data_IF_034651548560
#
_entry.id   IF_034651548560
#
_cell.length_a   1.000
_cell.length_b   1.000
_cell.length_c   1.000
_cell.angle_alpha   90.00
_cell.angle_beta   90.00
_cell.angle_gamma   90.00
#
_symmetry.space_group_name_H-M   'P 1'
#
loop_
_entity.id
_entity.type
_entity.pdbx_description
1 polymer ?
#
# COMPACT_ATOMS: atom_id res chain seq x y z
N UNK A 1 -9.96 -8.72 18.35
CA UNK A 1 -9.17 -7.67 17.38
C UNK A 1 -9.47 -7.98 16.58
N UNK A 2 -9.76 -7.64 15.19
CA UNK A 2 -10.21 -7.97 13.68
C UNK A 2 -8.26 -7.98 12.95
N UNK A 3 -7.86 -9.34 12.90
CA UNK A 3 -6.72 -9.40 11.75
C UNK A 3 -7.37 -9.23 10.21
N UNK A 4 -6.72 -8.17 9.69
CA UNK A 4 -7.29 -8.10 8.49
C UNK A 4 -6.72 -9.40 7.65
N UNK A 5 -7.93 -10.20 6.69
CA UNK A 5 -7.29 -11.18 5.55
C UNK A 5 -6.57 -10.51 4.59
N UNK A 6 -5.11 -11.29 4.47
CA UNK A 6 -4.68 -10.82 3.21
C UNK A 6 -4.06 -12.14 2.14
N UNK A 7 -4.40 -10.68 1.12
CA UNK A 7 -4.67 -12.13 0.07
C UNK A 7 -3.57 -11.25 -1.20
N UNK A 8 -2.69 -12.12 -1.82
CA UNK A 8 -2.14 -11.81 -2.94
C UNK A 8 -2.14 -12.22 -4.21
N UNK A 9 -2.51 -10.92 -5.07
CA UNK A 9 -3.06 -11.33 -6.22
C UNK A 9 -2.28 -10.94 -7.47
N UNK A 10 -2.68 -11.63 -8.60
CA UNK A 10 -2.22 -11.07 -9.66
C UNK A 10 -3.25 -9.52 -10.25
N UNK A 11 -2.77 -8.39 -10.04
CA UNK A 11 -3.54 -6.79 -10.53
C UNK A 11 -2.46 -6.36 -11.27
N UNK A 12 -3.55 -5.65 -12.16
CA UNK A 12 -2.99 -4.85 -13.28
C UNK A 12 -2.22 -3.74 -13.10
N UNK A 13 -3.40 -2.58 -12.71
CA UNK A 13 -2.49 -1.83 -12.19
C UNK A 13 -2.74 -1.02 -10.49
N UNK A 14 -2.45 -1.56 -9.62
CA UNK A 14 -2.66 -1.74 -8.55
C UNK A 14 -1.22 -2.36 -8.22
N UNK A 15 -1.30 -1.39 -6.72
CA UNK A 15 -0.42 -2.26 -6.02
C UNK A 15 -0.77 -2.79 -4.64
N UNK A 16 -2.09 -2.13 -4.50
CA UNK A 16 -2.94 -2.98 -3.55
C UNK A 16 -4.38 -2.22 -3.75
N UNK A 17 -5.13 -2.80 -2.79
CA UNK A 17 -6.42 -2.65 -2.39
C UNK A 17 -6.82 -3.01 -0.98
N UNK A 18 -8.12 -2.08 -0.42
CA UNK A 18 -8.90 -2.94 0.65
C UNK A 18 -10.35 -2.93 0.06
N UNK A 19 -10.94 -3.92 0.66
CA UNK A 19 -12.55 -4.20 0.56
C UNK A 19 -12.97 -3.50 2.30
N UNK A 20 -14.56 -3.75 1.49
CA UNK A 20 -15.03 -3.10 2.69
C UNK A 20 -15.09 -4.25 3.97
N UNK A 21 -15.04 -5.69 3.53
CA UNK A 21 -14.81 -6.68 4.31
C UNK A 21 -14.16 -6.68 4.97
N UNK A 22 -12.86 -5.71 5.14
CA UNK A 22 -11.35 -5.46 5.68
C UNK A 22 -10.42 -6.81 5.06
N UNK A 23 -10.19 -6.97 3.90
CA UNK A 23 -9.62 -7.84 2.68
C UNK A 23 -8.50 -6.78 2.52
N UNK A 24 -7.16 -7.11 2.50
CA UNK A 24 -6.06 -6.36 1.95
C UNK A 24 -5.85 -7.10 1.16
N UNK A 25 -5.72 -6.82 -0.07
CA UNK A 25 -5.31 -7.46 -1.63
C UNK A 25 -3.74 -6.48 -1.91
N UNK A 26 -3.13 -7.36 -2.61
CA UNK A 26 -0.95 -7.00 -2.36
C UNK A 26 -1.18 -7.65 -4.04
N UNK A 27 -0.64 -6.93 -4.29
CA UNK A 27 -0.24 -7.34 -5.92
C UNK A 27 1.32 -8.24 -6.16
N UNK A 28 1.36 -9.33 -6.70
CA UNK A 28 2.22 -10.25 -6.29
C UNK A 28 3.84 -9.71 -6.77
N UNK A 29 3.14 -8.81 -7.75
CA UNK A 29 5.28 -8.67 -8.05
C UNK A 29 5.73 -7.72 -7.37
N UNK A 30 4.60 -7.22 -6.25
CA UNK A 30 5.11 -6.41 -4.92
C UNK A 30 6.47 -6.77 -4.49
N UNK A 31 6.80 -8.13 -4.32
CA UNK A 31 7.56 -8.88 -3.86
C UNK A 31 8.73 -8.52 -4.49
N UNK A 32 8.70 -7.95 -5.54
CA UNK A 32 10.34 -7.83 -6.25
C UNK A 32 10.56 -6.10 -5.74
N UNK A 33 9.93 -5.79 -4.99
CA UNK A 33 10.06 -4.39 -4.89
C UNK A 33 11.46 -4.82 -3.40
N UNK A 34 11.73 -3.57 -2.57
CA UNK A 34 12.40 -3.55 -1.94
C UNK A 34 11.96 -3.32 -0.16
N UNK A 35 12.07 -4.01 0.46
CA UNK A 35 11.37 -4.01 1.78
C UNK A 35 10.97 -3.05 2.09
N UNK A 36 11.23 -1.95 2.34
CA UNK A 36 11.38 -0.55 2.83
C UNK A 36 10.11 -0.01 1.43
N UNK A 37 10.15 -0.54 0.65
CA UNK A 37 8.52 -0.30 -0.36
C UNK A 37 7.20 -1.18 0.27
N UNK A 38 7.49 -2.37 0.48
CA UNK A 38 6.85 -3.08 0.87
C UNK A 38 6.28 -2.39 1.68
N UNK A 39 6.87 -2.36 2.92
CA UNK A 39 6.59 -1.89 4.14
C UNK A 39 5.56 -0.11 3.97
N UNK A 40 6.10 0.50 2.93
CA UNK A 40 5.10 1.62 2.66
C UNK A 40 3.63 1.35 2.27
N UNK A 41 3.78 0.71 1.17
CA UNK A 41 2.52 -0.27 0.93
C UNK A 41 1.26 -0.87 1.81
N UNK A 42 2.35 -1.96 2.43
CA UNK A 42 1.25 -2.11 4.07
C UNK A 42 0.92 -1.29 4.45
N UNK A 43 1.75 -0.03 4.66
CA UNK A 43 1.00 1.09 5.66
C UNK A 43 0.05 1.72 5.10
N UNK A 44 -0.05 2.00 3.68
CA UNK A 44 -0.87 2.48 2.74
C UNK A 44 -1.93 1.90 3.10
N UNK A 45 -1.65 0.59 3.10
CA UNK A 45 -3.40 0.01 2.97
C UNK A 45 -3.93 -0.09 3.94
N UNK A 46 -2.99 -0.35 5.10
CA UNK A 46 -3.75 -0.09 6.86
C UNK A 46 -4.42 1.00 7.15
N UNK A 47 -3.90 2.16 6.74
CA UNK A 47 -4.50 3.51 6.69
C UNK A 47 -5.92 3.83 6.23
N UNK A 48 -6.10 3.04 5.18
CA UNK A 48 -7.30 2.80 4.63
C UNK A 48 -8.72 2.42 5.21
N UNK A 49 -7.72 1.60 6.06
CA UNK A 49 -9.18 0.75 7.19
C UNK A 49 -9.78 2.11 7.88
N UNK A 50 -8.91 3.30 8.23
CA UNK A 50 -9.64 4.11 8.81
C UNK A 50 -10.26 4.98 8.32
N UNK A 51 -9.48 5.78 7.18
CA UNK A 51 -9.52 6.89 6.12
C UNK A 51 -9.82 5.87 5.01
N UNK A 52 -10.76 6.08 4.60
CA UNK A 52 -11.13 5.02 3.24
C UNK A 52 -10.79 6.22 2.07
N UNK A 53 -10.93 7.80 2.37
CA UNK A 53 -9.88 8.35 1.00
C UNK A 53 -9.01 9.15 1.10
N UNK A 54 -8.14 9.78 0.42
CA UNK A 54 -6.66 10.30 0.50
C UNK A 54 -6.88 11.70 0.69
N UNK A 55 -7.53 12.15 1.81
CA UNK A 55 -7.37 13.08 2.40
C UNK A 55 -6.40 13.72 2.85
N UNK A 56 -5.93 14.81 3.36
CA UNK A 56 -5.31 15.66 3.82
C UNK A 56 -5.05 14.47 5.78
N UNK A 57 -6.32 14.35 6.23
CA UNK A 57 -6.63 13.47 7.55
C UNK A 57 -5.72 12.20 7.01
N UNK A 58 -5.77 11.37 6.33
CA UNK A 58 -5.49 10.38 5.39
C UNK A 58 -4.05 10.49 5.57
N UNK A 59 -3.35 11.43 5.08
CA UNK A 59 -1.96 12.06 4.64
C UNK A 59 -0.97 12.32 6.16
N UNK A 60 -1.91 12.30 7.26
CA UNK A 60 -1.36 12.84 7.97
C UNK A 60 -0.97 11.50 9.42
N UNK A 61 -2.10 10.60 8.88
CA UNK A 61 -2.08 9.61 9.48
C UNK A 61 -0.60 8.52 9.32
N UNK A 62 -0.88 8.80 8.01
CA UNK A 62 0.45 7.58 6.77
C UNK A 62 1.60 8.15 7.57
N UNK A 63 1.71 9.75 7.56
CA UNK A 63 2.96 10.65 7.89
C UNK A 63 3.39 10.05 9.17
N UNK A 64 2.43 10.29 10.29
CA UNK A 64 2.87 9.80 11.66
C UNK A 64 3.15 7.77 12.26
N UNK A 65 2.67 7.25 10.94
CA UNK A 65 3.73 6.40 11.17
C UNK A 65 4.65 6.07 10.34
N UNK A 66 4.79 6.70 8.87
CA UNK A 66 5.94 6.84 8.22
C UNK A 66 5.99 8.00 7.54
N UNK A 67 7.54 8.77 8.76
CA UNK A 67 6.96 9.92 8.05
C UNK A 67 8.41 10.20 6.69
N UNK A 68 8.63 9.29 6.46
CA UNK A 68 9.50 9.02 4.71
C UNK A 68 8.43 8.57 3.69
N UNK A 69 7.13 8.60 3.46
CA UNK A 69 6.31 7.75 3.29
C UNK A 69 6.47 8.43 1.29
N UNK A 70 6.81 9.88 1.19
CA UNK A 70 6.99 10.50 -0.17
C UNK A 70 7.63 9.78 -0.93
N UNK A 71 9.21 9.56 -0.12
CA UNK A 71 10.45 9.18 -0.73
C UNK A 71 9.92 7.70 -1.68
N UNK A 72 9.39 6.90 -0.46
CA UNK A 72 9.14 5.55 -0.92
C UNK A 72 8.23 5.51 -2.23
N UNK A 73 6.89 6.33 -1.88
CA UNK A 73 5.68 6.54 -2.81
C UNK A 73 6.71 7.10 -4.36
N UNK A 74 7.71 7.86 -4.43
CA UNK A 74 8.05 8.09 -5.91
C UNK A 74 8.84 6.98 -6.29
N UNK A 75 9.55 6.33 -5.01
CA UNK A 75 10.24 5.09 -5.65
C UNK A 75 9.52 4.06 -6.58
N UNK A 76 8.10 3.98 -6.15
CA UNK A 76 7.63 2.71 -6.23
C UNK A 76 6.49 3.37 -7.72
N UNK A 77 5.87 4.76 -7.82
CA UNK A 77 5.37 5.15 -8.46
C UNK A 77 6.46 5.47 -9.77
N UNK A 78 8.22 5.60 -9.68
CA UNK A 78 8.89 5.57 -10.85
C UNK A 78 9.23 4.24 -11.30
N UNK A 79 9.39 3.26 -10.63
CA UNK A 79 9.62 1.90 -10.15
C UNK A 79 8.60 0.64 -11.30
N UNK A 80 7.50 1.22 -10.92
CA UNK A 80 6.47 0.15 -11.02
C UNK A 80 6.65 -0.46 -12.51
N UNK A 81 6.61 0.07 -13.59
CA UNK A 81 6.44 -0.58 -14.71
C UNK A 81 7.44 -1.44 -14.92
N UNK A 82 8.56 -1.43 -14.52
CA UNK A 82 9.86 -2.40 -14.18
C UNK A 82 9.40 -3.49 -13.09
N UNK A 83 8.69 -3.44 -12.31
CA UNK A 83 8.13 -4.76 -11.45
C UNK A 83 7.15 -5.35 -11.76
N UNK A 84 6.29 -4.57 -12.09
CA UNK A 84 5.23 -5.31 -12.97
C UNK A 84 4.99 -6.14 -14.50
N UNK A 85 6.09 -5.84 -14.56
CA UNK A 85 6.65 -6.54 -16.07
C UNK A 85 6.10 -8.16 -16.21
#
# INVERSE_FOLDING_TARGET
>A
MHTPKIHIKKQKNRWGSVTKKGTINFNQNLVKAPLKIIDYVVAHEVCHFKIPNHSSKYWELVYSIMPDYEKRNDWLRINWKLINS
#
